data_IF_033410933057
#
_entry.id   IF_033410933057
#
_cell.length_a   1.000
_cell.length_b   1.000
_cell.length_c   1.000
_cell.angle_alpha   90.00
_cell.angle_beta   90.00
_cell.angle_gamma   90.00
#
_symmetry.space_group_name_H-M   'P 1'
#
loop_
_entity.id
_entity.type
_entity.pdbx_description
1 polymer ?
#
# COMPACT_ATOMS: atom_id res chain seq x y z
N UNK A 1 -27.01 -67.70 17.06
CA UNK A 1 -25.67 -66.95 16.31
C UNK A 1 -26.61 -65.57 15.48
N UNK A 2 -27.38 -65.54 15.82
CA UNK A 2 -28.18 -63.31 15.26
C UNK A 2 -28.09 -62.67 15.68
N UNK A 3 -27.68 -62.75 17.43
CA UNK A 3 -27.63 -61.22 17.91
C UNK A 3 -26.03 -61.18 17.85
N UNK A 4 -25.34 -61.36 17.43
CA UNK A 4 -23.78 -60.60 17.55
C UNK A 4 -23.29 -60.20 16.02
N UNK A 5 -24.46 -60.61 14.67
CA UNK A 5 -24.36 -59.72 13.62
C UNK A 5 -25.44 -58.39 14.00
N UNK A 6 -26.02 -58.22 14.30
CA UNK A 6 -26.85 -57.23 14.40
C UNK A 6 -25.92 -56.30 15.44
N UNK A 7 -25.44 -56.25 16.41
CA UNK A 7 -24.24 -55.37 16.99
C UNK A 7 -23.25 -54.93 16.42
N UNK A 8 -22.63 -55.74 15.49
CA UNK A 8 -21.63 -55.19 14.38
C UNK A 8 -22.75 -54.27 13.01
N UNK A 9 -23.34 -54.52 12.95
CA UNK A 9 -24.40 -53.79 11.97
C UNK A 9 -24.51 -52.16 12.18
N UNK A 10 -25.00 -52.20 13.60
CA UNK A 10 -25.53 -51.14 14.13
C UNK A 10 -24.45 -50.22 14.81
N UNK A 11 -23.23 -50.76 14.79
CA UNK A 11 -22.18 -50.02 15.40
C UNK A 11 -21.61 -49.40 14.02
N UNK A 12 -21.83 -50.09 12.56
CA UNK A 12 -21.21 -49.43 11.35
C UNK A 12 -22.01 -48.33 11.26
N UNK A 13 -23.46 -48.52 11.28
CA UNK A 13 -24.33 -47.02 10.90
C UNK A 13 -24.30 -45.87 11.75
N UNK A 14 -23.78 -46.27 12.92
CA UNK A 14 -23.26 -44.67 13.75
C UNK A 14 -22.51 -43.82 13.26
N UNK A 15 -21.26 -44.72 12.50
CA UNK A 15 -20.47 -44.04 12.23
C UNK A 15 -20.67 -43.09 10.74
N UNK A 16 -21.70 -43.28 10.20
CA UNK A 16 -22.18 -42.62 9.14
C UNK A 16 -23.22 -41.79 9.25
N UNK A 17 -23.77 -41.21 11.40
CA UNK A 17 -24.49 -39.77 11.07
C UNK A 17 -26.48 -40.49 10.46
N UNK A 18 -27.13 -41.40 10.52
CA UNK A 18 -28.59 -41.72 10.62
C UNK A 18 -29.10 -41.84 11.48
N UNK A 19 -29.75 -41.08 11.64
CA UNK A 19 -30.33 -40.82 13.36
C UNK A 19 -31.71 -42.09 12.91
N UNK A 20 -31.57 -42.97 13.50
CA UNK A 20 -32.96 -43.91 13.68
C UNK A 20 -34.09 -43.88 14.53
N UNK A 21 -34.75 -43.01 13.92
CA UNK A 21 -36.17 -42.86 15.01
C UNK A 21 -36.65 -44.15 14.77
N UNK A 22 -36.82 -44.93 16.26
CA UNK A 22 -37.30 -45.94 16.47
C UNK A 22 -38.78 -45.78 16.14
N UNK A 23 -39.65 -46.71 15.29
CA UNK A 23 -40.71 -46.88 15.20
C UNK A 23 -41.17 -48.04 15.83
N UNK A 24 -42.10 -48.18 17.09
CA UNK A 24 -42.70 -49.65 18.06
C UNK A 24 -43.22 -50.06 17.08
N UNK A 25 -43.62 -51.26 17.08
CA UNK A 25 -44.39 -52.44 16.05
C UNK A 25 -45.04 -52.92 16.83
N UNK A 26 -46.42 -52.36 16.66
CA UNK A 26 -47.90 -53.05 17.43
C UNK A 26 -48.52 -52.62 15.71
N UNK A 27 -49.21 -53.50 15.21
CA UNK A 27 -49.87 -53.82 14.65
C UNK A 27 -49.91 -53.79 13.08
N UNK A 28 -50.06 -55.19 12.29
CA UNK A 28 -49.60 -55.60 11.08
C UNK A 28 -50.60 -55.18 10.37
N UNK A 29 -50.68 -54.29 9.32
CA UNK A 29 -51.54 -54.41 8.38
C UNK A 29 -50.79 -54.55 6.70
N UNK A 30 -51.21 -55.52 6.03
CA UNK A 30 -50.07 -55.72 4.82
C UNK A 30 -50.65 -55.08 3.87
N UNK A 31 -50.19 -53.54 4.17
CA UNK A 31 -50.01 -52.66 2.35
C UNK A 31 -48.94 -53.32 1.18
N UNK A 32 -49.41 -53.64 0.03
CA UNK A 32 -48.93 -54.24 -0.93
C UNK A 32 -47.34 -52.98 -1.07
N UNK A 33 -46.25 -53.23 -0.70
CA UNK A 33 -44.92 -53.09 -1.22
C UNK A 33 -44.88 -52.13 -2.65
N UNK A 34 -45.18 -50.90 -2.51
CA UNK A 34 -44.82 -50.18 -3.80
C UNK A 34 -43.06 -50.09 -3.72
N UNK A 35 -42.68 -49.99 -4.80
CA UNK A 35 -41.49 -50.00 -5.21
C UNK A 35 -40.55 -48.80 -4.88
N UNK A 36 -40.55 -48.15 -3.52
CA UNK A 36 -40.22 -46.92 -3.08
C UNK A 36 -38.81 -46.88 -4.05
N UNK A 37 -38.98 -45.77 -5.17
CA UNK A 37 -37.60 -45.39 -5.90
C UNK A 37 -36.78 -44.83 -4.80
N UNK A 38 -35.94 -44.93 -3.86
CA UNK A 38 -35.27 -44.05 -3.71
C UNK A 38 -34.42 -43.67 -4.66
N UNK A 39 -34.50 -42.08 -5.00
CA UNK A 39 -33.57 -41.40 -5.72
C UNK A 39 -32.68 -41.04 -4.73
N UNK A 40 -31.57 -41.98 -4.58
CA UNK A 40 -30.14 -41.59 -4.35
C UNK A 40 -30.02 -39.93 -4.84
N UNK A 41 -29.52 -39.24 -4.74
CA UNK A 41 -29.76 -37.88 -4.92
C UNK A 41 -27.95 -38.49 -5.59
N UNK A 42 -27.87 -38.31 -6.90
CA UNK A 42 -27.08 -38.38 -7.23
C UNK A 42 -25.64 -37.20 -6.71
N UNK A 43 -24.89 -38.21 -5.75
CA UNK A 43 -23.50 -37.61 -4.88
C UNK A 43 -23.55 -36.55 -6.21
N UNK A 44 -23.41 -34.77 -6.22
CA UNK A 44 -22.87 -33.98 -7.53
C UNK A 44 -21.59 -34.07 -7.14
N UNK A 45 -20.46 -35.09 -7.75
CA UNK A 45 -19.48 -35.25 -7.84
C UNK A 45 -18.63 -34.10 -9.00
N UNK A 46 -18.91 -32.95 -8.43
CA UNK A 46 -18.60 -31.53 -8.89
C UNK A 46 -16.88 -32.02 -9.49
N UNK A 47 -16.25 -32.36 -10.51
CA UNK A 47 -14.99 -32.93 -10.58
C UNK A 47 -13.89 -31.15 -10.22
N UNK A 48 -13.11 -32.02 -9.38
CA UNK A 48 -12.07 -30.69 -8.62
C UNK A 48 -11.50 -30.19 -9.84
N UNK A 49 -11.13 -29.07 -9.79
CA UNK A 49 -10.72 -27.78 -10.33
C UNK A 49 -8.99 -28.71 -10.36
N UNK A 50 -8.15 -29.20 -11.07
CA UNK A 50 -6.89 -29.18 -11.49
C UNK A 50 -6.07 -28.49 -10.75
N UNK A 51 -4.88 -28.98 -9.94
CA UNK A 51 -4.05 -28.14 -9.37
C UNK A 51 -2.96 -27.47 -10.59
N UNK A 52 -2.44 -26.08 -9.85
CA UNK A 52 -1.47 -25.42 -11.61
C UNK A 52 -0.06 -25.73 -11.17
N UNK A 53 0.21 -26.71 -12.25
CA UNK A 53 1.43 -27.56 -11.96
C UNK A 53 2.53 -26.82 -12.64
N UNK A 54 2.43 -25.77 -14.15
CA UNK A 54 3.34 -25.82 -14.62
C UNK A 54 3.24 -23.99 -14.17
N UNK A 55 4.27 -23.45 -13.08
CA UNK A 55 4.42 -21.95 -12.87
C UNK A 55 6.01 -21.56 -13.25
N UNK A 56 6.33 -20.81 -13.64
CA UNK A 56 7.11 -20.25 -14.29
C UNK A 56 7.58 -18.58 -14.02
N UNK A 57 8.52 -18.21 -14.04
CA UNK A 57 9.14 -16.73 -13.57
C UNK A 57 9.96 -16.38 -13.40
N UNK A 58 10.27 -14.95 -13.83
CA UNK A 58 11.26 -14.19 -14.21
C UNK A 58 11.37 -13.30 -12.71
N UNK A 59 12.83 -12.78 -12.13
CA UNK A 59 12.78 -12.19 -11.06
C UNK A 59 13.64 -11.30 -11.20
N UNK A 60 13.96 -10.22 -10.34
CA UNK A 60 15.66 -9.77 -10.74
C UNK A 60 14.96 -8.28 -9.36
N UNK A 61 16.37 -7.47 -9.62
CA UNK A 61 16.46 -6.22 -8.84
C UNK A 61 15.88 -4.95 -9.62
N UNK A 62 14.95 -4.10 -8.90
CA UNK A 62 15.03 -2.94 -9.29
C UNK A 62 15.61 -2.00 -8.78
N UNK A 63 16.36 -1.98 -7.98
CA UNK A 63 17.11 -1.27 -7.10
C UNK A 63 18.23 -2.10 -5.95
N UNK A 64 18.72 -1.14 -4.94
CA UNK A 64 19.72 -1.72 -4.13
C UNK A 64 19.18 -2.31 -3.29
N UNK A 65 17.58 -2.24 -2.55
CA UNK A 65 16.88 -3.09 -1.62
C UNK A 65 15.63 -3.31 -2.08
N UNK A 66 15.01 -3.00 -3.18
CA UNK A 66 13.92 -3.57 -3.88
C UNK A 66 13.84 -4.30 -4.98
N UNK A 67 13.40 -5.36 -5.31
CA UNK A 67 12.92 -6.41 -6.69
C UNK A 67 11.80 -6.36 -7.20
N UNK A 68 11.64 -7.34 -7.97
CA UNK A 68 10.01 -7.74 -8.62
C UNK A 68 10.70 -9.19 -8.79
N UNK A 69 8.82 -9.81 -9.16
CA UNK A 69 8.62 -11.05 -9.90
C UNK A 69 7.16 -10.92 -10.54
N UNK A 70 7.76 -11.52 -12.02
CA UNK A 70 6.95 -11.61 -13.05
C UNK A 70 6.31 -13.48 -12.95
N UNK A 71 5.15 -13.78 -12.93
CA UNK A 71 4.83 -15.34 -12.59
C UNK A 71 4.30 -15.07 -13.95
N UNK A 72 4.11 -16.75 -14.49
CA UNK A 72 3.42 -17.12 -15.36
C UNK A 72 2.95 -18.54 -15.27
N UNK A 73 1.87 -19.06 -16.01
CA UNK A 73 1.51 -20.23 -15.57
C UNK A 73 0.54 -20.66 -16.74
N UNK A 74 0.80 -22.03 -16.64
CA UNK A 74 -0.58 -23.10 -17.99
C UNK A 74 -2.03 -22.38 -17.41
N UNK A 75 -2.59 -21.69 -18.49
CA UNK A 75 -4.02 -21.95 -18.54
C UNK A 75 -4.64 -23.38 -17.83
N UNK A 76 -5.39 -23.60 -16.87
CA UNK A 76 -6.48 -24.28 -16.33
C UNK A 76 -8.05 -24.76 -17.13
N UNK A 77 -7.82 -25.69 -17.84
CA UNK A 77 -9.17 -26.09 -18.45
C UNK A 77 -10.58 -25.78 -17.50
N UNK A 78 -11.28 -24.79 -17.87
CA UNK A 78 -12.81 -24.49 -16.85
C UNK A 78 -12.46 -23.80 -15.78
N UNK A 79 -11.17 -22.69 -15.64
CA UNK A 79 -11.06 -21.71 -14.73
C UNK A 79 -11.42 -20.92 -15.18
N UNK A 80 -12.25 -19.85 -14.31
CA UNK A 80 -12.91 -18.68 -14.73
C UNK A 80 -11.75 -17.39 -14.23
N UNK A 81 -10.39 -17.97 -13.33
CA UNK A 81 -9.86 -17.23 -12.65
C UNK A 81 -8.44 -17.52 -11.81
N UNK A 82 -7.81 -16.58 -11.42
CA UNK A 82 -6.75 -17.57 -10.85
C UNK A 82 -6.53 -16.69 -9.57
N UNK A 83 -5.99 -17.08 -8.29
CA UNK A 83 -5.19 -15.99 -7.30
C UNK A 83 -3.70 -17.26 -7.21
N UNK A 84 -2.87 -15.48 -7.39
CA UNK A 84 -1.53 -16.07 -6.87
C UNK A 84 -1.50 -15.79 -5.10
N UNK A 85 -0.61 -16.99 -4.47
CA UNK A 85 -0.53 -17.34 -3.22
C UNK A 85 0.83 -16.52 -3.18
N UNK A 86 1.32 -15.67 -2.14
CA UNK A 86 2.76 -14.98 -1.70
C UNK A 86 2.84 -15.89 0.07
N UNK A 87 4.07 -16.69 -0.06
CA UNK A 87 4.28 -16.64 1.13
C UNK A 87 4.82 -15.49 2.07
N UNK A 88 4.36 -15.45 3.48
CA UNK A 88 4.42 -14.11 4.28
C UNK A 88 5.52 -14.29 5.37
N UNK A 89 5.84 -16.28 5.90
CA UNK A 89 6.45 -16.19 6.58
C UNK A 89 5.88 -17.02 7.49
N UNK A 90 4.50 -17.18 7.41
CA UNK A 90 3.67 -17.92 8.79
C UNK A 90 2.79 -19.05 7.65
N UNK A 91 2.10 -18.22 6.42
CA UNK A 91 1.55 -18.72 5.68
C UNK A 91 1.23 -18.29 4.27
N UNK A 92 0.72 -18.69 3.29
CA UNK A 92 0.45 -18.28 2.05
C UNK A 92 -1.00 -17.24 1.88
N UNK A 93 -0.71 -16.33 1.83
CA UNK A 93 -1.63 -15.02 1.24
C UNK A 93 -1.79 -14.94 0.02
N UNK A 94 -3.29 -15.04 -0.83
CA UNK A 94 -4.15 -15.02 -1.46
C UNK A 94 -4.43 -13.89 -2.11
N UNK A 95 -3.99 -13.39 -3.46
CA UNK A 95 -4.24 -12.15 -4.45
C UNK A 95 -5.16 -13.10 -5.01
N UNK A 96 -6.36 -12.45 -6.04
CA UNK A 96 -7.33 -12.65 -6.86
C UNK A 96 -6.74 -11.36 -7.78
N UNK A 97 -6.33 -12.57 -9.18
CA UNK A 97 -5.85 -11.77 -10.47
C UNK A 97 -6.70 -11.77 -11.15
N UNK A 98 -7.75 -12.46 -11.40
CA UNK A 98 -8.89 -12.69 -12.44
C UNK A 98 -8.10 -13.64 -13.26
N UNK A 99 -9.35 -13.48 -14.84
CA UNK A 99 -8.68 -14.34 -15.86
C UNK A 99 -7.57 -14.10 -16.59
N UNK A 100 -6.30 -14.44 -16.01
CA UNK A 100 -5.08 -13.97 -16.28
C UNK A 100 -4.41 -15.39 -16.02
N UNK A 101 -3.17 -15.42 -16.89
CA UNK A 101 -1.92 -16.10 -16.35
C UNK A 101 -0.53 -15.57 -16.89
N UNK A 102 -0.64 -14.52 -16.43
CA UNK A 102 0.45 -13.30 -16.22
C UNK A 102 0.38 -12.48 -14.69
N UNK A 103 1.55 -12.65 -13.61
CA UNK A 103 1.35 -11.89 -12.49
C UNK A 103 2.46 -11.22 -12.93
N UNK A 104 2.42 -9.50 -12.38
CA UNK A 104 3.53 -8.49 -12.01
C UNK A 104 3.55 -8.08 -11.00
N UNK A 105 4.78 -8.46 -9.94
CA UNK A 105 4.55 -7.92 -8.51
C UNK A 105 4.48 -6.28 -8.69
N UNK A 106 5.16 -5.58 -9.86
CA UNK A 106 5.21 -4.38 -9.79
C UNK A 106 4.17 -3.12 -10.35
N UNK A 107 2.99 -4.36 -10.83
CA UNK A 107 2.16 -4.09 -11.15
C UNK A 107 0.97 -4.01 -9.73
N UNK A 108 1.00 -5.35 -9.08
CA UNK A 108 0.59 -5.55 -8.00
C UNK A 108 0.49 -5.13 -6.70
N UNK A 109 1.72 -4.45 -6.27
CA UNK A 109 2.52 -3.28 -5.10
C UNK A 109 1.91 -3.82 -3.99
N UNK A 110 1.99 -5.20 -3.27
CA UNK A 110 1.60 -5.74 -2.25
C UNK A 110 2.56 -5.79 -1.09
N UNK A 111 3.87 -5.18 -1.30
CA UNK A 111 4.82 -5.27 -0.12
C UNK A 111 4.52 -4.23 0.87
N UNK A 112 4.06 -4.36 2.34
CA UNK A 112 3.92 -3.40 3.19
C UNK A 112 5.15 -2.25 3.43
N UNK A 113 4.82 -1.22 3.79
CA UNK A 113 6.03 0.00 4.22
C UNK A 113 6.60 -1.01 5.59
N UNK A 114 8.04 -0.57 5.93
CA UNK A 114 9.00 -1.62 6.58
C UNK A 114 8.66 -0.95 7.96
N UNK A 115 8.00 0.47 8.15
CA UNK A 115 7.23 0.93 9.29
C UNK A 115 6.20 -0.30 10.17
N UNK A 116 5.11 -0.57 9.28
CA UNK A 116 4.90 -1.70 9.56
C UNK A 116 4.67 -2.87 9.66
N UNK A 117 6.14 -3.64 9.12
CA UNK A 117 6.74 -4.82 10.33
C UNK A 117 7.50 -4.28 10.94
N UNK A 118 8.37 -3.53 11.02
CA UNK A 118 9.25 -3.13 12.47
C UNK A 118 8.20 -2.72 13.22
N UNK A 119 7.15 -1.95 13.48
CA UNK A 119 6.02 -2.43 14.79
C UNK A 119 5.45 -3.16 15.31
N UNK A 120 5.76 -4.21 14.56
CA UNK A 120 5.10 -5.61 15.06
C UNK A 120 6.19 -6.42 15.96
N UNK A 121 6.11 -6.84 16.87
CA UNK A 121 6.92 -7.88 17.56
C UNK A 121 6.92 -9.13 16.58
N UNK A 122 8.91 -9.50 17.23
CA UNK A 122 9.17 -10.62 16.58
C UNK A 122 8.18 -11.63 16.71
N UNK A 123 8.25 -12.41 15.20
CA UNK A 123 6.93 -13.84 15.42
C UNK A 123 6.20 -13.53 15.48
N UNK A 124 4.98 -12.45 15.76
CA UNK A 124 3.79 -11.82 16.58
C UNK A 124 2.53 -12.07 15.53
N UNK A 125 3.03 -11.54 14.36
CA UNK A 125 1.90 -10.95 13.37
C UNK A 125 1.28 -12.55 13.36
N UNK A 126 -0.11 -12.71 12.59
CA UNK A 126 -0.61 -13.61 12.22
C UNK A 126 -1.51 -13.36 11.13
N UNK A 127 -2.13 -11.78 11.13
CA UNK A 127 -2.97 -11.12 10.04
C UNK A 127 -2.05 -11.31 9.05
N UNK A 128 -2.69 -10.87 7.75
CA UNK A 128 -1.79 -10.66 6.19
C UNK A 128 -1.57 -9.40 6.59
N UNK A 129 -0.14 -8.68 6.75
CA UNK A 129 0.64 -7.77 6.11
C UNK A 129 1.00 -7.36 5.30
N UNK A 130 0.42 -7.83 3.69
CA UNK A 130 0.19 -7.98 2.75
C UNK A 130 -0.64 -6.81 2.29
N UNK A 131 -0.59 -5.58 1.42
CA UNK A 131 -1.38 -4.31 1.09
C UNK A 131 -1.62 -5.14 -0.12
N UNK A 132 -3.41 -5.44 -0.18
CA UNK A 132 -4.30 -5.48 -0.85
C UNK A 132 -4.84 -4.33 -1.84
N UNK A 133 -5.20 -4.21 -3.45
CA UNK A 133 -5.73 -3.42 -4.14
C UNK A 133 -4.39 -2.46 -4.87
N UNK A 134 -3.00 -3.03 -4.96
CA UNK A 134 -2.21 -2.15 -5.41
C UNK A 134 -1.76 -0.91 -4.71
N UNK A 135 -2.01 -0.75 -3.59
CA UNK A 135 -2.06 0.35 -2.93
C UNK A 135 -0.50 0.22 -1.71
N UNK A 136 0.48 -0.90 -1.56
CA UNK A 136 1.65 -1.10 -1.29
C UNK A 136 3.02 -0.68 -2.61
N UNK A 137 3.83 -1.45 -2.09
CA UNK A 137 5.47 -1.28 -2.34
C UNK A 137 5.66 -2.68 -3.48
N UNK A 138 6.86 -2.51 -4.46
CA UNK A 138 7.39 -3.31 -4.94
C UNK A 138 7.93 -4.04 -3.44
N UNK A 139 8.31 -5.61 -4.06
CA UNK A 139 9.10 -6.41 -3.58
C UNK A 139 10.41 -5.86 -2.69
N UNK A 140 10.58 -5.91 -1.48
CA UNK A 140 12.03 -6.21 -0.90
C UNK A 140 13.03 -6.75 -1.65
N UNK A 141 14.27 -6.96 -1.57
CA UNK A 141 15.00 -7.65 -2.33
C UNK A 141 15.33 -9.15 -1.53
N UNK A 142 14.48 -8.95 -0.21
CA UNK A 142 14.77 -9.78 0.96
C UNK A 142 13.35 -9.71 2.08
N UNK A 143 12.57 -10.66 1.45
CA UNK A 143 11.74 -11.01 2.49
C UNK A 143 11.92 -11.25 4.22
N UNK A 144 13.11 -11.10 4.23
CA UNK A 144 13.46 -11.27 5.90
C UNK A 144 12.94 -10.66 7.12
N UNK A 145 12.30 -9.26 6.61
CA UNK A 145 11.85 -8.46 7.34
C UNK A 145 10.23 -8.87 8.02
N UNK A 146 9.93 -9.40 6.40
CA UNK A 146 8.38 -9.73 6.41
C UNK A 146 8.08 -11.06 7.22
N UNK A 147 9.12 -11.71 7.21
CA UNK A 147 9.25 -13.52 7.63
C UNK A 147 9.44 -12.81 9.25
N UNK A 148 10.06 -12.03 9.32
CA UNK A 148 10.61 -12.03 11.00
C UNK A 148 9.21 -11.13 11.59
N UNK A 149 8.20 -10.62 11.06
CA UNK A 149 7.13 -9.78 11.69
C UNK A 149 5.95 -10.96 11.56
N UNK A 150 6.01 -11.78 11.02
CA UNK A 150 5.01 -13.00 10.79
C UNK A 150 5.52 -14.04 12.00
N UNK A 151 4.17 -14.97 12.59
CA UNK A 151 4.72 -15.68 13.30
C UNK A 151 5.27 -16.97 12.09
N UNK A 152 6.13 -17.31 12.21
CA UNK A 152 7.50 -18.57 11.30
C UNK A 152 8.84 -18.52 11.85
N UNK A 153 9.27 -18.98 13.01
CA UNK A 153 10.29 -18.89 13.32
C UNK A 153 11.48 -19.79 12.56
N UNK A 154 11.01 -20.63 11.74
CA UNK A 154 12.22 -20.98 10.90
C UNK A 154 12.33 -20.64 9.46
N UNK A 155 11.54 -19.38 9.18
CA UNK A 155 11.82 -18.64 7.55
C UNK A 155 12.06 -17.27 8.15
N UNK A 156 12.96 -16.53 9.31
CA UNK A 156 13.18 -15.26 10.11
C UNK A 156 14.90 -15.38 9.06
N UNK A 157 15.82 -16.40 8.52
CA UNK A 157 16.73 -16.51 8.01
C UNK A 157 17.25 -16.48 6.17
N UNK A 158 15.67 -16.80 5.90
CA UNK A 158 15.26 -16.69 4.73
C UNK A 158 15.48 -15.60 3.78
N UNK A 159 16.14 -15.64 2.13
CA UNK A 159 16.36 -14.20 1.87
C UNK A 159 15.30 -14.45 0.20
N UNK A 160 14.35 -15.68 -0.26
CA UNK A 160 13.77 -16.07 -1.04
C UNK A 160 11.79 -16.23 -0.92
N UNK A 161 11.52 -15.68 -1.17
CA UNK A 161 10.40 -15.39 -1.41
C UNK A 161 9.91 -16.60 -2.25
N UNK A 162 8.68 -17.11 -1.77
CA UNK A 162 7.53 -18.56 -2.37
C UNK A 162 6.66 -18.08 -2.59
N UNK A 163 5.84 -18.56 -3.96
CA UNK A 163 4.88 -18.22 -4.63
C UNK A 163 4.24 -19.49 -5.14
N UNK A 164 2.81 -19.62 -4.96
CA UNK A 164 2.07 -20.78 -5.49
C UNK A 164 1.31 -19.92 -6.29
N UNK A 165 0.03 -20.92 -7.20
CA UNK A 165 -1.07 -20.23 -7.92
C UNK A 165 -2.05 -21.08 -7.93
N UNK A 166 -3.37 -20.51 -7.52
CA UNK A 166 -4.58 -21.65 -7.56
C UNK A 166 -5.28 -21.29 -8.94
N UNK A 167 -6.28 -22.04 -9.43
CA UNK A 167 -7.44 -22.02 -10.04
C UNK A 167 -8.62 -21.71 -9.47
N UNK A 168 -9.17 -20.64 -9.81
CA UNK A 168 -10.56 -21.23 -9.30
C UNK A 168 -12.48 -21.21 -10.07
N UNK A 169 -13.28 -21.27 -10.31
CA UNK A 169 -14.41 -20.71 -10.70
C UNK A 169 -15.49 -20.45 -9.52
N UNK A 170 -16.75 -20.10 -10.06
CA UNK A 170 -17.47 -19.37 -9.01
C UNK A 170 -17.72 -20.17 -7.56
N UNK A 171 -17.88 -21.46 -7.58
CA UNK A 171 -17.96 -22.48 -6.33
C UNK A 171 -16.94 -23.15 -5.57
N UNK A 172 -15.85 -23.05 -6.50
CA UNK A 172 -14.47 -23.54 -6.21
C UNK A 172 -13.41 -22.92 -6.83
N UNK A 173 -12.61 -23.32 -5.76
CA UNK A 173 -10.46 -23.14 -5.84
C UNK A 173 -10.05 -24.38 -5.52
N UNK A 174 -9.21 -24.70 -6.94
CA UNK A 174 -8.21 -25.65 -6.73
C UNK A 174 -7.23 -26.20 -5.66
N UNK A 175 -7.32 -26.85 -4.60
CA UNK A 175 -5.82 -26.92 -4.02
C UNK A 175 -4.95 -26.64 -4.77
N UNK A 176 -3.46 -25.56 -3.31
CA UNK A 176 -2.41 -25.13 -3.55
C UNK A 176 -1.40 -26.49 -3.79
N UNK A 177 -0.70 -26.86 -4.84
CA UNK A 177 0.58 -27.99 -5.11
C UNK A 177 1.18 -27.27 -4.51
N UNK A 178 1.71 -27.94 -3.43
CA UNK A 178 2.80 -26.84 -2.83
C UNK A 178 4.12 -28.18 -3.20
N UNK A 179 4.35 -29.00 -4.71
CA UNK A 179 5.56 -28.91 -5.66
C UNK A 179 5.54 -28.46 -6.34
N UNK A 180 4.41 -27.45 -7.07
CA UNK A 180 4.63 -26.58 -8.44
C UNK A 180 4.47 -25.06 -7.36
N UNK A 181 5.82 -24.58 -7.72
CA UNK A 181 5.57 -23.11 -7.43
C UNK A 181 6.73 -21.90 -7.85
N UNK A 182 7.01 -20.99 -7.37
CA UNK A 182 7.99 -20.52 -7.60
C UNK A 182 9.01 -19.88 -6.73
N UNK A 183 10.34 -20.23 -6.49
CA UNK A 183 11.50 -19.76 -5.39
C UNK A 183 12.01 -18.12 -6.28
N UNK A 184 11.84 -17.37 -5.61
CA UNK A 184 12.13 -15.95 -6.06
C UNK A 184 13.20 -15.33 -4.73
N UNK A 185 14.75 -15.41 -5.57
CA UNK A 185 15.68 -14.95 -4.99
C UNK A 185 16.10 -13.66 -5.67
N UNK A 186 16.20 -12.44 -4.61
CA UNK A 186 15.73 -11.37 -5.60
C UNK A 186 17.36 -11.36 -5.59
N UNK A 187 18.26 -11.05 -4.55
CA UNK A 187 19.88 -10.92 -4.21
C UNK A 187 20.10 -12.12 -4.36
N UNK A 188 20.65 -12.02 -5.46
CA UNK A 188 22.25 -13.32 -6.28
C UNK A 188 22.76 -13.28 -4.87
N UNK A 189 23.44 -13.70 -4.24
CA UNK A 189 24.10 -14.01 -3.06
C UNK A 189 25.17 -14.35 -4.13
N UNK A 190 26.84 -13.62 -3.73
CA UNK A 190 27.99 -14.16 -4.70
C UNK A 190 28.42 -15.28 -3.88
N UNK A 191 28.12 -16.47 -3.86
CA UNK A 191 28.53 -17.68 -3.81
C UNK A 191 27.73 -18.50 -4.50
N UNK A 192 28.03 -19.00 -5.84
CA UNK A 192 28.39 -20.07 -6.63
C UNK A 192 30.12 -19.81 -6.90
N UNK A 193 30.72 -20.62 -6.30
CA UNK A 193 32.26 -20.27 -5.96
C UNK A 193 33.25 -20.80 -6.94
N UNK A 194 33.63 -19.45 -6.94
CA UNK A 194 35.57 -19.71 -7.80
C UNK A 194 35.96 -18.61 -6.83
N UNK A 195 36.83 -19.09 -5.97
CA UNK A 195 38.08 -18.04 -4.91
C UNK A 195 37.68 -16.36 -4.91
N UNK A 196 38.11 -16.10 -3.87
CA UNK A 196 38.20 -14.46 -3.41
C UNK A 196 39.93 -14.81 -4.08
N UNK A 197 39.81 -14.14 -5.39
CA UNK A 197 41.13 -13.09 -5.52
C UNK A 197 40.58 -11.47 -5.55
N UNK A 198 41.57 -10.83 -4.18
CA UNK A 198 41.54 -9.86 -4.35
C UNK A 198 41.72 -8.71 -5.51
N UNK A 199 40.62 -7.93 -6.66
CA UNK A 199 41.62 -6.78 -7.43
C UNK A 199 41.81 -6.07 -6.89
N UNK A 200 42.82 -5.54 -6.98
CA UNK A 200 43.52 -4.30 -7.50
C UNK A 200 42.57 -3.23 -8.64
N UNK A 201 42.86 -2.08 -8.17
CA UNK A 201 41.48 -1.72 -9.29
C UNK A 201 42.22 -1.05 -10.88
N UNK A 202 41.20 -2.32 -11.40
CA UNK A 202 41.51 -2.09 -12.58
C UNK A 202 39.82 -1.70 -13.15
N UNK A 203 39.91 -0.16 -13.91
CA UNK A 203 38.83 -0.34 -14.67
C UNK A 203 37.32 -0.68 -15.57
N UNK A 204 36.53 -0.02 -14.48
CA UNK A 204 35.11 0.03 -15.68
C UNK A 204 34.07 0.17 -14.75
N UNK A 205 34.59 1.42 -13.84
CA UNK A 205 33.19 2.23 -13.39
C UNK A 205 32.52 3.23 -14.42
N UNK A 206 33.24 3.31 -15.65
CA UNK A 206 32.88 4.46 -16.44
C UNK A 206 31.42 4.44 -17.28
N UNK A 207 30.32 3.72 -17.10
CA UNK A 207 29.61 3.63 -17.95
C UNK A 207 27.80 3.42 -17.22
N UNK A 208 28.08 3.83 -15.86
CA UNK A 208 26.70 3.23 -15.37
C UNK A 208 25.85 4.82 -14.99
N UNK A 209 24.65 4.89 -15.23
CA UNK A 209 24.03 6.32 -15.28
C UNK A 209 23.59 5.73 -13.49
N UNK A 210 23.89 7.13 -12.96
CA UNK A 210 23.77 7.25 -11.74
C UNK A 210 23.34 8.78 -11.46
N UNK A 211 23.02 8.68 -10.12
CA UNK A 211 22.51 10.06 -9.49
C UNK A 211 22.77 10.24 -8.26
N UNK A 212 23.66 11.95 -7.72
CA UNK A 212 23.41 12.46 -6.36
C UNK A 212 22.49 13.10 -5.70
N UNK A 213 22.42 12.69 -4.35
CA UNK A 213 20.87 13.68 -4.02
C UNK A 213 21.79 14.19 -2.74
N UNK A 214 21.32 15.28 -2.26
CA UNK A 214 22.05 16.26 -1.23
C UNK A 214 20.42 17.14 -0.71
N UNK A 215 20.11 16.69 0.21
CA UNK A 215 18.96 17.11 1.23
C UNK A 215 19.47 18.21 2.02
N UNK A 216 19.09 19.45 2.26
CA UNK A 216 18.76 20.42 3.10
C UNK A 216 17.73 20.21 3.79
N UNK A 217 17.89 20.63 5.00
CA UNK A 217 16.49 21.18 5.82
C UNK A 217 17.16 22.47 5.94
N UNK A 218 15.41 23.32 5.82
CA UNK A 218 15.39 24.78 5.96
C UNK A 218 15.71 25.21 7.29
N UNK A 219 16.16 25.80 7.83
CA UNK A 219 16.61 26.60 9.13
C UNK A 219 15.35 27.11 9.73
N UNK A 220 14.52 26.94 9.61
CA UNK A 220 13.04 27.20 10.32
C UNK A 220 12.42 25.46 10.60
N UNK A 221 12.93 24.87 9.87
CA UNK A 221 11.91 23.32 9.61
C UNK A 221 11.34 22.66 8.83
N UNK A 222 10.94 23.92 8.15
CA UNK A 222 9.11 24.00 7.68
C UNK A 222 9.50 23.45 6.21
N UNK A 223 10.66 23.44 5.87
CA UNK A 223 10.89 22.29 4.12
C UNK A 223 12.57 21.48 4.43
N UNK A 224 11.83 20.36 3.34
CA UNK A 224 13.85 20.61 3.09
C UNK A 224 13.62 20.54 1.45
N UNK A 225 14.68 21.14 0.96
CA UNK A 225 15.59 21.13 -0.11
C UNK A 225 16.16 20.28 -0.76
N UNK A 226 15.97 19.54 -1.61
CA UNK A 226 16.40 18.16 -1.85
C UNK A 226 17.42 18.99 -3.80
N UNK A 227 18.70 18.59 -3.82
CA UNK A 227 19.41 18.66 -4.95
C UNK A 227 19.06 17.27 -5.72
N UNK A 228 18.96 16.76 -6.99
CA UNK A 228 19.25 15.58 -7.61
C UNK A 228 20.22 16.43 -8.77
N UNK A 229 21.39 15.51 -8.93
CA UNK A 229 22.56 15.83 -10.03
C UNK A 229 22.31 14.05 -10.47
N UNK A 230 21.88 14.30 -11.77
CA UNK A 230 22.15 12.87 -12.30
C UNK A 230 23.75 12.67 -13.21
N UNK A 231 24.06 11.87 -12.91
CA UNK A 231 25.42 11.23 -13.79
C UNK A 231 25.08 10.18 -14.89
N UNK A 232 25.39 10.96 -16.53
CA UNK A 232 24.98 10.07 -17.20
C UNK A 232 26.20 8.87 -17.77
N UNK A 233 27.64 8.70 -17.38
CA UNK A 233 27.96 7.26 -17.78
C UNK A 233 28.51 7.69 -19.18
N UNK A 234 28.08 6.37 -19.86
CA UNK A 234 28.18 6.60 -21.68
C UNK A 234 26.94 7.81 -22.14
N UNK A 235 26.36 7.88 -21.44
CA UNK A 235 25.05 8.92 -21.98
C UNK A 235 25.05 10.68 -21.44
N UNK A 236 24.40 11.25 -22.23
CA UNK A 236 23.87 12.73 -21.50
C UNK A 236 22.50 12.44 -20.87
N UNK A 237 22.63 12.62 -19.32
CA UNK A 237 21.47 13.00 -18.79
C UNK A 237 20.51 14.11 -19.65
N UNK A 238 18.93 13.80 -19.71
CA UNK A 238 18.29 14.43 -20.66
C UNK A 238 17.03 15.08 -19.81
N UNK A 239 16.78 14.29 -18.94
CA UNK A 239 15.59 14.59 -17.97
C UNK A 239 15.51 13.72 -16.62
N UNK A 240 15.22 14.60 -15.56
CA UNK A 240 14.59 14.18 -14.25
C UNK A 240 13.15 14.09 -14.23
N UNK A 241 12.23 13.15 -14.03
CA UNK A 241 11.03 13.16 -13.62
C UNK A 241 10.90 12.87 -12.05
N UNK A 242 10.44 14.19 -11.74
CA UNK A 242 10.16 14.23 -10.20
C UNK A 242 9.22 13.19 -9.35
N UNK A 243 9.15 13.01 -8.10
CA UNK A 243 8.42 12.62 -7.48
C UNK A 243 7.08 13.04 -7.58
N UNK A 244 6.51 14.39 -7.93
CA UNK A 244 5.07 14.97 -8.43
C UNK A 244 4.64 14.30 -9.84
N UNK A 245 4.97 13.44 -10.62
CA UNK A 245 5.38 12.33 -11.90
C UNK A 245 5.23 13.80 -13.22
N UNK A 246 5.79 15.22 -12.26
CA UNK A 246 6.15 16.31 -13.94
C UNK A 246 7.63 15.58 -14.39
N UNK A 247 8.16 15.99 -15.24
CA UNK A 247 9.40 16.23 -15.82
C UNK A 247 10.09 17.50 -15.79
N UNK A 248 11.46 17.11 -15.59
CA UNK A 248 12.37 18.24 -15.18
C UNK A 248 13.43 18.05 -16.77
N UNK A 249 13.49 19.10 -17.52
CA UNK A 249 14.91 18.80 -18.78
C UNK A 249 15.75 19.38 -18.37
N UNK A 250 17.14 18.32 -17.97
CA UNK A 250 18.17 18.45 -17.54
C UNK A 250 18.93 17.95 -16.85
N UNK A 251 20.00 18.07 -16.14
CA UNK A 251 20.49 17.25 -14.95
C UNK A 251 20.74 17.46 -14.22
N UNK A 252 20.52 17.98 -13.46
CA UNK A 252 20.58 19.03 -11.55
C UNK A 252 19.29 19.84 -12.05
N UNK A 253 18.38 19.37 -10.94
CA UNK A 253 17.27 20.08 -10.05
C UNK A 253 17.33 19.72 -8.88
N UNK A 254 16.91 21.58 -8.52
CA UNK A 254 16.40 21.56 -6.98
C UNK A 254 14.48 21.09 -7.07
N UNK A 255 14.27 20.40 -6.12
CA UNK A 255 13.05 20.40 -5.18
C UNK A 255 12.72 20.31 -4.33
N UNK A 256 12.10 21.37 -3.64
CA UNK A 256 11.63 21.33 -2.36
C UNK A 256 10.02 20.37 -1.85
N UNK A 257 10.22 19.94 -0.62
CA UNK A 257 9.53 19.22 0.23
C UNK A 257 8.76 19.57 1.46
N UNK A 258 7.54 19.17 1.87
CA UNK A 258 7.11 20.43 2.94
C UNK A 258 6.58 18.58 3.98
N UNK A 259 6.96 17.14 3.75
CA UNK A 259 6.25 16.40 4.47
C UNK A 259 8.01 14.89 4.12
N UNK A 260 7.76 14.66 6.07
CA UNK A 260 8.76 13.47 6.18
C UNK A 260 8.20 12.07 4.87
N UNK A 261 9.27 11.70 4.51
CA UNK A 261 8.97 10.68 3.48
C UNK A 261 10.44 10.31 2.61
N UNK A 262 10.34 9.50 1.53
CA UNK A 262 11.06 9.05 0.80
C UNK A 262 10.80 9.84 -0.95
N UNK A 263 11.42 10.29 -1.77
CA UNK A 263 11.23 10.86 -2.60
C UNK A 263 11.94 10.46 -3.85
N UNK A 264 11.02 9.91 -4.82
CA UNK A 264 11.85 9.46 -5.98
C UNK A 264 11.95 10.14 -7.18
N UNK A 265 13.12 10.44 -7.37
CA UNK A 265 13.53 11.18 -8.87
C UNK A 265 14.31 10.06 -10.01
N UNK A 266 13.73 9.65 -11.19
CA UNK A 266 13.63 8.91 -12.29
C UNK A 266 14.73 9.47 -13.39
N UNK A 267 15.80 9.25 -12.92
CA UNK A 267 17.34 10.24 -14.33
C UNK A 267 17.13 9.09 -15.06
N UNK A 268 17.20 9.90 -16.43
CA UNK A 268 17.16 9.68 -17.59
C UNK A 268 17.71 10.28 -18.63
N UNK A 269 18.45 8.86 -19.69
CA UNK A 269 19.81 9.60 -20.12
C UNK A 269 18.92 9.70 -21.90
N UNK A 270 20.05 10.22 -22.98
CA UNK A 270 19.81 10.13 -24.53
C UNK A 270 19.91 9.05 -24.99
N UNK A 271 19.87 7.85 -24.28
CA UNK A 271 19.72 6.74 -25.00
C UNK A 271 18.47 5.52 -24.62
N UNK A 272 17.77 6.60 -23.40
CA UNK A 272 16.72 6.20 -22.92
C UNK A 272 16.37 5.25 -21.69
N UNK A 273 18.06 4.65 -21.20
CA UNK A 273 18.19 4.54 -19.39
C UNK A 273 17.78 4.98 -18.84
N UNK A 274 17.28 4.44 -17.58
CA UNK A 274 16.80 5.24 -16.12
C UNK A 274 17.50 4.28 -15.24
N UNK A 275 17.64 5.50 -14.02
CA UNK A 275 17.47 5.23 -12.78
C UNK A 275 17.39 5.59 -12.03
N UNK A 276 17.43 5.32 -10.31
CA UNK A 276 15.70 6.03 -9.56
C UNK A 276 17.41 6.28 -8.24
N UNK A 277 16.98 7.64 -8.09
CA UNK A 277 17.22 8.23 -6.90
C UNK A 277 16.61 8.52 -5.76
N UNK A 278 16.66 8.13 -4.77
CA UNK A 278 15.80 8.18 -3.42
C UNK A 278 16.70 9.68 -2.18
N UNK A 279 16.06 10.55 -2.04
CA UNK A 279 16.12 11.52 -0.60
C UNK A 279 14.79 11.07 -0.16
N UNK A 280 15.95 10.41 0.73
CA UNK A 280 15.51 10.10 2.39
C UNK A 280 15.09 11.68 2.74
N UNK A 281 13.92 12.12 3.36
CA UNK A 281 13.68 13.47 3.88
C UNK A 281 12.80 13.14 5.24
N UNK A 282 13.78 13.57 6.39
CA UNK A 282 13.36 13.84 7.59
C UNK A 282 13.47 15.24 8.43
N UNK A 283 12.97 14.93 9.68
CA UNK A 283 13.55 16.74 10.57
C UNK A 283 11.96 17.42 10.08
N UNK A 284 11.96 17.45 8.91
CA UNK A 284 10.26 18.61 9.07
C UNK A 284 9.25 18.64 9.56
N UNK A 285 9.32 20.19 10.47
CA UNK A 285 8.63 20.01 11.05
C UNK A 285 7.80 21.54 11.02
N UNK A 286 6.69 20.76 10.03
CA UNK A 286 5.56 22.06 9.46
C UNK A 286 4.76 22.81 10.62
N UNK A 287 4.55 23.90 10.78
CA UNK A 287 3.48 24.84 11.57
C UNK A 287 2.68 25.18 11.11
N UNK A 288 1.44 24.43 11.69
CA UNK A 288 0.14 24.85 11.03
C UNK A 288 -0.12 26.36 11.49
N UNK A 289 -1.29 26.55 10.39
CA UNK A 289 -1.82 28.00 10.19
C UNK A 289 -3.19 28.13 11.67
N UNK A 290 -2.61 29.53 11.91
CA UNK A 290 -3.85 30.16 13.35
C UNK A 290 -3.99 31.25 12.48
N UNK A 291 -5.85 31.45 12.13
CA UNK A 291 -5.97 32.59 11.53
C UNK A 291 -6.78 32.78 13.19
N UNK A 292 -6.33 34.35 13.07
CA UNK A 292 -6.84 35.12 14.46
C UNK A 292 -7.63 35.81 13.85
N UNK A 293 -8.98 35.78 14.52
CA UNK A 293 -9.90 37.08 14.51
C UNK A 293 -9.81 37.95 15.47
N UNK A 294 -9.90 38.97 14.61
CA UNK A 294 -9.61 40.41 16.04
C UNK A 294 -10.82 41.42 15.52
N UNK A 295 -11.26 41.03 16.62
CA UNK A 295 -13.07 42.23 16.88
C UNK A 295 -12.77 43.21 17.36
N UNK A 296 -12.95 44.49 17.28
CA UNK A 296 -13.28 45.52 17.77
C UNK A 296 -11.32 45.44 18.60
N UNK A 297 -10.40 45.66 17.67
CA UNK A 297 -8.89 45.49 17.78
C UNK A 297 -8.50 44.60 19.02
N UNK A 298 -9.76 43.53 19.15
CA UNK A 298 -8.93 42.61 20.27
C UNK A 298 -9.18 41.12 19.51
N UNK A 299 -8.28 40.10 19.76
CA UNK A 299 -8.19 39.07 19.13
C UNK A 299 -9.37 37.73 20.00
N UNK A 300 -10.30 37.48 19.43
CA UNK A 300 -11.52 36.67 19.53
C UNK A 300 -11.35 35.18 19.86
N UNK A 301 -11.36 34.98 18.59
CA UNK A 301 -11.13 33.53 18.04
C UNK A 301 -9.97 33.34 17.50
N UNK A 302 -9.57 31.83 17.23
CA UNK A 302 -8.88 30.96 16.11
C UNK A 302 -9.55 30.24 15.14
N UNK A 303 -9.08 30.46 13.75
CA UNK A 303 -9.22 29.29 13.29
C UNK A 303 -8.11 28.41 13.14
N UNK A 304 -8.34 27.05 13.49
CA UNK A 304 -6.88 26.22 13.31
C UNK A 304 -7.29 25.62 11.94
N UNK A 305 -5.86 25.08 11.60
CA UNK A 305 -5.68 24.75 10.20
C UNK A 305 -5.43 23.07 10.57
N UNK A 306 -5.09 21.97 9.51
CA UNK A 306 -4.58 20.98 9.79
C UNK A 306 -3.21 20.77 10.30
N UNK A 307 -2.37 20.17 10.16
CA UNK A 307 -0.97 20.11 9.59
C UNK A 307 -0.69 19.52 8.57
N UNK A 308 -1.79 19.24 7.80
CA UNK A 308 -1.69 19.27 6.28
C UNK A 308 -1.89 20.71 5.38
N UNK A 309 -2.48 21.29 6.57
CA UNK A 309 -2.57 22.50 5.22
C UNK A 309 -1.50 23.49 5.74
N UNK A 310 -0.24 23.39 5.86
CA UNK A 310 0.88 24.27 6.76
C UNK A 310 1.08 25.07 5.53
N UNK A 311 1.60 26.46 6.02
CA UNK A 311 1.58 27.39 5.28
C UNK A 311 2.21 27.42 4.30
N UNK A 312 3.16 26.82 5.14
CA UNK A 312 4.61 26.49 4.09
C UNK A 312 4.71 26.01 2.65
N UNK A 313 3.13 25.18 2.38
CA UNK A 313 2.90 24.96 0.51
C UNK A 313 2.25 25.48 0.19
N UNK A 314 1.99 26.73 0.24
CA UNK A 314 1.22 28.50 -0.13
C UNK A 314 2.30 29.15 -0.16
N UNK A 315 2.40 30.15 -1.56
CA UNK A 315 2.84 31.09 -1.94
C UNK A 315 1.75 32.50 -1.25
N UNK A 316 0.78 32.84 -1.41
CA UNK A 316 -0.36 33.54 -1.55
C UNK A 316 -1.30 33.06 -0.87
N UNK A 317 -1.61 33.76 0.54
CA UNK A 317 -3.05 33.89 0.91
C UNK A 317 -3.92 35.13 0.81
N UNK A 318 -5.19 34.95 1.12
CA UNK A 318 -6.69 35.59 0.73
C UNK A 318 -7.86 35.46 1.24
N UNK A 319 -8.42 36.58 1.98
CA UNK A 319 -9.71 36.06 2.44
C UNK A 319 -11.20 36.85 2.04
N UNK A 320 -11.07 36.57 0.70
CA UNK A 320 -12.68 36.91 0.10
C UNK A 320 -13.09 36.44 -1.05
N UNK A 321 -14.18 36.29 -1.22
CA UNK A 321 -14.65 35.81 -2.41
C UNK A 321 -14.18 36.27 -4.09
N UNK A 322 -14.00 37.01 -4.20
CA UNK A 322 -13.87 37.90 -5.47
C UNK A 322 -12.32 38.80 -5.69
N UNK A 323 -11.54 38.66 -4.89
CA UNK A 323 -10.06 38.97 -4.56
C UNK A 323 -9.38 37.86 -4.50
N UNK A 324 -8.05 38.03 -5.70
CA UNK A 324 -7.36 36.66 -5.76
C UNK A 324 -6.08 37.14 -4.56
N UNK A 325 -5.93 35.91 -4.15
CA UNK A 325 -4.87 35.36 -2.95
C UNK A 325 -3.80 36.80 -3.03
N UNK A 326 -3.08 37.40 -2.15
CA UNK A 326 -1.89 38.13 -2.71
C UNK A 326 -0.81 37.54 -2.18
N UNK A 327 0.31 37.54 -2.42
CA UNK A 327 1.61 37.03 -1.62
C UNK A 327 1.76 37.03 -0.20
N UNK A 328 2.14 36.19 0.29
CA UNK A 328 1.99 36.02 1.57
C UNK A 328 3.37 37.17 2.22
N UNK A 329 2.50 37.88 3.56
CA UNK A 329 3.40 38.65 4.50
C UNK A 329 4.52 37.66 5.42
N UNK A 330 5.40 37.99 5.81
CA UNK A 330 6.21 37.38 6.81
C UNK A 330 5.70 36.95 8.26
N UNK A 331 4.79 37.60 8.19
CA UNK A 331 3.55 36.99 9.75
C UNK A 331 3.15 35.99 9.43
N UNK A 332 2.70 36.03 7.82
CA UNK A 332 1.57 34.73 7.99
C UNK A 332 2.24 33.64 7.31
N UNK A 333 3.75 33.82 7.00
CA UNK A 333 4.57 32.38 6.97
C UNK A 333 5.58 32.01 8.21
N UNK A 334 5.47 32.80 9.03
CA UNK A 334 5.54 32.08 10.82
C UNK A 334 4.20 31.39 11.04
N UNK A 335 3.60 31.22 10.51
CA UNK A 335 2.13 30.35 10.58
C UNK A 335 0.79 31.19 11.46
N UNK A 336 1.07 32.32 11.21
CA UNK A 336 -0.22 33.31 12.24
C UNK A 336 -0.52 34.49 10.98
N UNK A 337 -2.16 34.13 10.79
CA UNK A 337 -2.46 35.21 9.92
C UNK A 337 -4.00 36.13 11.15
N UNK A 338 -3.94 37.59 10.79
CA UNK A 338 -4.93 38.39 11.82
C UNK A 338 -5.65 38.75 10.40
N UNK A 339 -6.89 38.67 11.13
CA UNK A 339 -8.27 39.19 10.21
C UNK A 339 -9.05 40.25 11.03
N UNK A 340 -9.27 41.22 10.72
CA UNK A 340 -10.52 42.36 11.53
C UNK A 340 -11.55 42.11 10.28
N UNK A 341 -12.46 41.69 11.50
CA UNK A 341 -13.71 41.06 11.76
C UNK A 341 -14.29 42.26 11.94
N UNK A 342 -15.56 43.24 11.64
CA UNK A 342 -16.19 44.57 11.62
C UNK A 342 -17.53 44.04 11.29
N UNK A 343 -18.68 43.26 11.73
CA UNK A 343 -19.78 42.88 11.01
C UNK A 343 -20.57 41.89 12.52
N UNK A 344 -22.13 42.28 12.90
CA UNK A 344 -22.23 41.54 13.82
C UNK A 344 -23.40 40.36 13.31
N UNK A 345 -23.73 39.47 13.46
CA UNK A 345 -24.87 38.32 13.06
C UNK A 345 -23.81 37.15 12.14
N UNK A 346 -24.24 36.40 11.70
CA UNK A 346 -23.27 35.37 10.84
C UNK A 346 -23.19 35.73 9.40
N UNK A 347 -21.81 35.20 9.36
CA UNK A 347 -21.26 35.35 7.37
C UNK A 347 -20.39 34.44 7.31
N UNK A 348 -20.35 33.78 6.02
CA UNK A 348 -19.30 32.38 5.48
C UNK A 348 -18.17 33.53 4.88
N UNK A 349 -16.64 33.34 6.10
CA UNK A 349 -15.80 33.95 5.99
C UNK A 349 -14.86 32.57 4.58
N UNK A 350 -14.36 33.02 3.53
CA UNK A 350 -13.85 32.30 2.60
C UNK A 350 -12.58 32.72 2.16
N UNK A 351 -11.25 31.51 3.09
CA UNK A 351 -9.86 31.33 3.16
C UNK A 351 -9.41 31.08 2.19
N UNK A 352 -8.32 31.68 1.51
CA UNK A 352 -8.11 31.29 0.40
C UNK A 352 -6.48 30.98 0.12
N UNK A 353 -6.17 29.69 -0.37
CA UNK A 353 -4.18 29.38 -0.75
C UNK A 353 -4.31 29.04 -1.75
N UNK A 354 -3.13 29.82 -2.42
CA UNK A 354 -2.65 29.42 -4.13
C UNK A 354 -0.85 29.13 -3.38
N UNK A 355 -1.06 27.38 -3.84
CA UNK A 355 0.24 27.06 -4.38
C UNK A 355 1.44 27.99 -5.33
N UNK A 356 2.66 27.73 -5.35
CA UNK A 356 3.35 27.75 -6.62
C UNK A 356 3.08 27.51 -7.78
N UNK A 357 2.47 26.82 -7.90
CA UNK A 357 1.74 26.04 -9.10
C UNK A 357 0.44 26.88 -10.12
N UNK A 358 -0.23 27.44 -9.00
CA UNK A 358 -1.10 28.56 -8.92
C UNK A 358 -2.38 28.04 -8.88
N UNK A 359 -2.64 26.69 -8.07
CA UNK A 359 -3.84 26.33 -7.74
C UNK A 359 -3.86 26.99 -6.56
N UNK A 360 -5.37 26.80 -6.57
CA UNK A 360 -6.50 27.59 -5.35
C UNK A 360 -6.83 26.44 -5.03
N UNK A 361 -6.43 26.62 -2.97
CA UNK A 361 -7.04 25.68 -2.23
C UNK A 361 -8.34 26.86 -1.79
N UNK A 362 -9.87 26.18 -1.34
CA UNK A 362 -10.71 27.57 -0.58
C UNK A 362 -11.23 26.05 0.40
N UNK A 363 -11.15 27.02 1.53
CA UNK A 363 -11.71 26.84 3.01
C UNK A 363 -12.82 28.15 3.60
N UNK A 364 -13.61 27.57 3.78
CA UNK A 364 -14.74 27.96 4.19
C UNK A 364 -15.46 27.93 5.70
N UNK A 365 -15.27 29.24 6.53
CA UNK A 365 -15.73 29.12 8.07
C UNK A 365 -17.00 29.87 8.05
N UNK A 366 -17.79 29.76 8.35
CA UNK A 366 -19.24 30.13 9.20
C UNK A 366 -18.83 30.78 10.29
N UNK A 367 -18.78 32.09 10.79
CA UNK A 367 -18.30 32.73 11.49
C UNK A 367 -19.84 33.10 12.29
N UNK A 368 -20.33 33.23 13.09
CA UNK A 368 -20.96 34.53 14.19
C UNK A 368 -20.98 35.14 15.54
N UNK A 369 -21.15 36.62 15.17
CA UNK A 369 -20.95 37.38 16.13
C UNK A 369 -22.24 37.72 17.12
N UNK A 370 -22.20 37.75 18.28
CA UNK A 370 -23.66 38.05 18.78
C UNK A 370 -23.00 39.35 19.75
N UNK A 371 -23.13 40.62 19.66
CA UNK A 371 -23.66 41.62 20.72
C UNK A 371 -24.24 41.54 21.99
N UNK A 372 -23.34 41.51 23.35
CA UNK A 372 -24.76 41.04 24.82
C UNK A 372 -24.95 42.54 25.09
N UNK A 373 -25.38 42.77 25.23
CA UNK A 373 -26.26 43.94 26.55
C UNK A 373 -25.13 44.94 27.34
N UNK A 374 -23.40 44.07 27.59
CA UNK A 374 -23.24 45.05 28.39
C UNK A 374 -21.79 45.39 27.26
N UNK A 375 -22.16 45.33 25.87
CA UNK A 375 -20.70 45.22 25.42
C UNK A 375 -19.67 43.92 25.44
N UNK A 376 -19.81 42.97 25.89
CA UNK A 376 -19.31 41.44 25.35
C UNK A 376 -20.15 41.41 24.03
N UNK A 377 -18.77 40.28 23.38
CA UNK A 377 -18.89 40.02 22.06
C UNK A 377 -18.60 38.50 22.24
N UNK A 378 -19.38 37.71 21.63
CA UNK A 378 -18.99 36.19 21.88
C UNK A 378 -19.23 36.05 20.31
N UNK A 379 -18.01 34.61 20.13
CA UNK A 379 -17.80 34.71 18.75
C UNK A 379 -18.46 32.95 18.55
N UNK A 380 -18.75 32.60 17.70
CA UNK A 380 -18.83 30.92 17.26
C UNK A 380 -17.88 30.78 15.69
N UNK A 381 -17.48 29.86 15.32
CA UNK A 381 -16.85 29.55 14.27
C UNK A 381 -17.58 27.89 13.49
N UNK A 382 -17.39 27.89 12.67
CA UNK A 382 -17.65 26.59 12.23
C UNK A 382 -17.32 26.17 10.55
N UNK A 383 -16.04 25.15 10.43
CA UNK A 383 -15.50 25.07 9.33
C UNK A 383 -16.90 24.33 8.70
N UNK A 384 -16.86 24.30 7.38
CA UNK A 384 -17.96 23.72 6.08
C UNK A 384 -17.36 22.83 5.87
#
# INVERSE_FOLDING_TARGET
>A
MIGNKAKKIIKMLVYIGIACIAINFETVGIAKAEAFNIVIPAKNTVVPLPQVTNIWGDSGNLDSARGYVVLHWTPVSEATGYKVHVYDGYQYRGFDVGNVTKWDSRVAKIYPPESTLTSKGSDSATEDLFLHGKVGLDLMNSPANLYKATQGLEYNSKTNYMFRVTSYRKSEESAIDFNAGYIAQLIKTPNDTTEVVTPTPTTNEAEKLTAEIVSTLAADLGSVTIKCSGIGGKGEVTEIRKPDGTIWKGNNLEYTVYDNGEYYFTIVDNIGRETIAIAKVAGIQVKPLIVALNINNKTTANLNFSRNDAIARYTNFGYNWDIEPTVMSEQVKDGKANILVTFVGTKKLHIKFKNAEGKIKYEIFEITITEGTNGQTSVSTKRL
#
